data_IF_400989214851
#
_entry.id   IF_400989214851
#
_cell.length_a   1.000
_cell.length_b   1.000
_cell.length_c   1.000
_cell.angle_alpha   90.00
_cell.angle_beta   90.00
_cell.angle_gamma   90.00
#
_symmetry.space_group_name_H-M   'P 1'
#
loop_
_entity.id
_entity.type
_entity.pdbx_description
1 polymer ?
#
# COMPACT_ATOMS: atom_id res chain seq x y z
N UNK A 1 21.59 -21.99 -9.60
CA UNK A 1 20.67 -21.89 -8.64
C UNK A 1 19.51 -22.15 -8.69
N UNK A 2 18.63 -21.69 -9.73
CA UNK A 2 17.57 -21.69 -10.23
C UNK A 2 16.88 -22.72 -10.40
N UNK A 3 17.31 -24.19 -10.41
CA UNK A 3 17.06 -25.52 -10.26
C UNK A 3 17.44 -26.44 -9.23
N UNK A 4 17.68 -25.42 -7.81
CA UNK A 4 17.86 -26.52 -6.51
C UNK A 4 16.59 -27.14 -6.22
N UNK A 5 16.87 -28.11 -5.73
CA UNK A 5 15.75 -28.98 -5.70
C UNK A 5 14.59 -28.35 -3.79
N UNK A 6 15.43 -27.42 -3.43
CA UNK A 6 14.94 -26.61 -1.66
C UNK A 6 14.08 -25.36 -2.78
N UNK A 7 14.84 -25.11 -3.86
CA UNK A 7 14.03 -23.91 -4.13
C UNK A 7 13.05 -24.28 -4.93
N UNK A 8 12.57 -25.45 -5.70
CA UNK A 8 11.89 -26.27 -6.42
C UNK A 8 10.74 -26.50 -5.21
N UNK A 9 10.82 -26.90 -4.02
CA UNK A 9 10.04 -27.32 -3.20
C UNK A 9 9.77 -26.15 -2.35
N UNK A 10 9.89 -24.79 -2.00
CA UNK A 10 9.43 -23.64 -1.69
C UNK A 10 8.45 -23.11 -2.92
N UNK A 11 8.93 -23.18 -4.29
CA UNK A 11 7.98 -22.83 -5.05
C UNK A 11 6.59 -23.53 -5.21
N UNK A 12 6.97 -25.09 -4.97
CA UNK A 12 5.91 -26.03 -5.40
C UNK A 12 5.06 -25.40 -3.83
N UNK A 13 5.31 -25.65 -2.49
CA UNK A 13 4.46 -25.07 -1.25
C UNK A 13 3.70 -23.48 -1.14
N UNK A 14 4.31 -22.55 -1.97
CA UNK A 14 3.90 -21.24 -2.58
C UNK A 14 2.83 -21.48 -3.24
N UNK A 15 2.72 -21.97 -4.63
CA UNK A 15 1.87 -22.38 -5.10
C UNK A 15 0.60 -23.08 -5.05
N UNK A 16 0.98 -24.05 -4.13
CA UNK A 16 0.00 -25.04 -3.44
C UNK A 16 -0.94 -23.79 -2.34
N UNK A 17 -0.48 -22.71 -1.45
CA UNK A 17 -1.05 -22.26 -0.61
C UNK A 17 -1.60 -20.95 -1.92
N UNK A 18 -1.04 -20.95 -2.67
CA UNK A 18 -1.80 -19.55 -3.72
C UNK A 18 -3.01 -20.42 -4.10
N UNK A 19 -3.30 -21.73 -4.40
CA UNK A 19 -4.04 -21.89 -5.17
C UNK A 19 -5.35 -22.73 -3.83
N UNK A 20 -4.99 -23.29 -2.79
CA UNK A 20 -6.03 -24.01 -1.67
C UNK A 20 -6.59 -22.23 -1.68
N UNK A 21 -5.70 -21.66 -0.90
CA UNK A 21 -6.23 -20.74 -0.63
C UNK A 21 -7.30 -19.84 -1.35
N UNK A 22 -7.09 -19.93 -2.62
CA UNK A 22 -7.58 -19.02 -3.51
C UNK A 22 -7.37 -17.60 -3.02
N UNK A 23 -6.16 -17.20 -3.27
CA UNK A 23 -5.24 -16.02 -2.77
C UNK A 23 -5.62 -14.73 -3.26
N UNK A 24 -5.50 -15.00 -5.15
CA UNK A 24 -6.02 -14.25 -6.40
C UNK A 24 -7.40 -13.73 -6.27
N UNK A 25 -8.67 -14.47 -5.93
CA UNK A 25 -9.68 -13.83 -5.59
C UNK A 25 -9.66 -12.78 -4.36
N UNK A 26 -8.67 -13.39 -3.68
CA UNK A 26 -8.79 -12.23 -1.81
C UNK A 26 -8.17 -11.28 -2.27
N UNK A 27 -7.17 -11.53 -2.54
CA UNK A 27 -5.91 -10.02 -3.81
C UNK A 27 -7.53 -8.93 -4.30
N UNK A 28 -8.19 -9.69 -4.99
CA UNK A 28 -9.13 -9.08 -5.75
C UNK A 28 -10.21 -7.95 -4.90
N UNK A 29 -10.45 -8.95 -3.92
CA UNK A 29 -11.61 -8.43 -3.22
C UNK A 29 -10.83 -7.69 -2.02
N UNK A 30 -9.97 -7.65 -1.30
CA UNK A 30 -9.62 -6.51 -0.63
C UNK A 30 -8.61 -5.21 -1.11
N UNK A 31 -7.92 -5.55 -1.81
CA UNK A 31 -7.65 -4.90 -2.92
C UNK A 31 -8.33 -3.72 -3.42
N UNK A 32 -9.72 -4.00 -3.86
CA UNK A 32 -10.44 -2.94 -4.64
C UNK A 32 -11.41 -2.22 -2.98
N UNK A 33 -11.08 -2.87 -1.29
CA UNK A 33 -11.35 -2.36 -0.42
C UNK A 33 -10.49 -1.23 0.17
N UNK A 34 -9.14 -1.50 -0.22
CA UNK A 34 -7.95 -0.54 0.04
C UNK A 34 -7.58 0.74 -0.51
N UNK A 35 -8.38 0.15 -2.14
CA UNK A 35 -8.24 1.05 -3.28
C UNK A 35 -9.41 2.14 -3.05
N UNK A 36 -10.52 1.59 -2.68
CA UNK A 36 -11.87 2.68 -2.46
C UNK A 36 -11.56 3.20 -1.17
N UNK A 37 -10.93 3.03 -0.20
CA UNK A 37 -10.57 3.92 1.12
C UNK A 37 -9.44 4.40 0.61
N UNK A 38 -8.47 4.16 0.44
CA UNK A 38 -7.48 5.31 -0.61
C UNK A 38 -7.91 6.40 -1.33
N UNK A 39 -8.70 6.20 -2.36
CA UNK A 39 -9.60 7.03 -2.88
C UNK A 39 -10.65 7.78 -2.31
N UNK A 40 -10.63 7.39 -1.05
CA UNK A 40 -11.73 8.18 -0.57
C UNK A 40 -11.06 9.24 0.47
N UNK A 41 -9.54 9.20 1.40
CA UNK A 41 -9.07 9.92 1.28
C UNK A 41 -8.55 10.83 0.57
N UNK A 42 -7.99 10.59 -0.90
CA UNK A 42 -7.59 11.42 -1.64
C UNK A 42 -8.62 12.49 -1.97
N UNK A 43 -9.62 12.03 -1.69
CA UNK A 43 -10.81 13.11 -1.76
C UNK A 43 -11.08 13.92 -0.57
N UNK A 44 -10.75 13.45 0.51
CA UNK A 44 -10.51 14.21 1.58
C UNK A 44 -9.31 15.21 1.52
N UNK A 45 -8.33 14.83 1.21
CA UNK A 45 -7.12 15.45 1.21
C UNK A 45 -6.45 15.76 -0.50
N UNK A 46 -7.30 16.53 -1.04
CA UNK A 46 -7.17 16.21 -2.78
C UNK A 46 -5.65 17.87 -3.25
N UNK A 47 -5.18 18.21 -2.07
CA UNK A 47 -4.11 19.56 -1.97
C UNK A 47 -2.68 18.41 -1.21
N UNK A 48 -2.55 17.00 -0.91
CA UNK A 48 -1.24 16.13 -0.86
C UNK A 48 -1.93 14.94 -1.44
N UNK A 49 -2.60 14.55 -2.42
CA UNK A 49 -2.77 13.26 -2.89
C UNK A 49 -3.18 14.09 -4.49
N UNK A 50 -2.28 13.66 -5.94
CA UNK A 50 -2.54 13.68 -6.73
C UNK A 50 -3.71 12.60 -7.07
N UNK A 51 -3.15 11.49 -7.29
CA UNK A 51 -3.79 10.38 -7.52
C UNK A 51 -3.82 8.75 -7.10
N UNK A 52 -4.83 8.35 -6.98
CA UNK A 52 -4.35 6.73 -6.29
C UNK A 52 -4.90 5.74 -7.42
N UNK A 53 -4.26 5.16 -7.85
CA UNK A 53 -4.24 4.07 -8.82
C UNK A 53 -3.91 2.10 -8.64
N UNK A 54 -4.22 1.23 -9.37
CA UNK A 54 -3.81 0.38 -8.94
C UNK A 54 -5.22 -1.21 -8.90
N UNK A 55 -4.36 -2.22 -9.04
CA UNK A 55 -5.30 -3.30 -8.75
C UNK A 55 -4.84 -4.48 -8.06
N UNK A 56 -5.76 -5.22 -7.65
CA UNK A 56 -5.46 -5.91 -6.45
C UNK A 56 -4.42 -5.52 -4.78
N UNK A 57 -3.95 -6.38 -4.88
CA UNK A 57 -2.98 -5.65 -3.74
C UNK A 57 -1.49 -5.01 -4.55
N UNK A 58 -1.82 -4.43 -5.75
CA UNK A 58 -0.85 -4.20 -6.03
C UNK A 58 -0.77 -2.15 -6.77
N UNK A 59 -0.72 -1.51 -5.68
CA UNK A 59 -1.25 -0.02 -5.30
C UNK A 59 -0.27 1.22 -5.05
N UNK A 60 -0.81 1.41 -5.68
CA UNK A 60 0.34 3.58 -5.67
C UNK A 60 -1.16 4.17 -5.31
N UNK A 61 -0.33 5.12 -4.38
CA UNK A 61 -0.83 7.09 -3.91
C UNK A 61 0.42 7.91 -4.70
N UNK A 62 -0.05 8.64 -5.32
CA UNK A 62 1.11 9.71 -6.27
C UNK A 62 0.67 11.35 -5.65
N UNK A 63 1.32 11.65 -4.70
CA UNK A 63 1.37 12.78 -4.61
C UNK A 63 1.90 14.07 -5.18
N UNK A 64 1.41 15.12 -4.81
CA UNK A 64 1.28 16.62 -5.39
C UNK A 64 3.27 16.96 -5.66
N UNK A 65 3.78 16.52 -4.55
CA UNK A 65 5.25 16.62 -4.81
C UNK A 65 5.98 15.64 -3.95
N UNK A 66 7.37 15.47 -3.90
CA UNK A 66 8.34 14.78 -3.33
C UNK A 66 7.98 14.75 -2.03
N UNK A 67 8.29 15.55 -1.29
CA UNK A 67 8.58 15.73 0.07
C UNK A 67 7.02 15.11 0.72
N UNK A 68 6.04 15.60 0.14
CA UNK A 68 5.36 15.21 0.83
C UNK A 68 4.67 13.45 0.82
N UNK A 69 5.08 12.92 -0.49
CA UNK A 69 5.43 11.75 -0.66
C UNK A 69 6.37 10.68 0.80
N UNK A 70 7.77 11.89 0.62
CA UNK A 70 8.78 10.88 1.42
C UNK A 70 7.90 10.98 2.82
N UNK A 71 7.61 12.19 3.59
CA UNK A 71 6.78 12.35 4.95
C UNK A 71 5.69 11.29 5.11
N UNK A 72 4.87 11.44 4.02
CA UNK A 72 3.88 10.45 3.83
C UNK A 72 4.43 8.68 4.47
N UNK A 73 5.00 8.45 3.88
CA UNK A 73 6.33 6.91 4.10
C UNK A 73 6.63 7.21 5.32
N UNK A 74 7.48 8.05 6.15
CA UNK A 74 7.82 8.00 7.28
C UNK A 74 6.83 8.32 8.50
N UNK A 75 5.48 9.03 8.25
CA UNK A 75 4.42 9.42 8.78
C UNK A 75 3.79 7.70 9.23
N UNK A 76 3.55 7.08 7.90
CA UNK A 76 2.90 5.57 8.26
C UNK A 76 4.09 4.62 8.33
N UNK A 77 5.53 4.65 8.57
CA UNK A 77 6.34 4.38 9.48
C UNK A 77 6.19 4.15 11.01
N UNK A 78 6.00 5.61 11.09
CA UNK A 78 5.43 5.69 12.94
C UNK A 78 4.38 5.42 12.96
N UNK A 79 3.32 4.92 12.44
CA UNK A 79 1.93 4.27 12.71
C UNK A 79 2.65 2.65 12.48
N UNK A 80 3.56 2.39 11.89
CA UNK A 80 4.35 0.80 12.36
C UNK A 80 3.49 0.01 10.81
N UNK A 81 3.18 1.22 9.94
CA UNK A 81 3.25 0.34 8.53
C UNK A 81 4.01 0.71 7.64
N UNK A 82 4.65 -0.54 6.79
CA UNK A 82 5.75 -0.08 6.28
C UNK A 82 5.43 0.36 5.07
N UNK A 83 5.57 1.13 4.06
CA UNK A 83 5.47 1.17 2.47
C UNK A 83 6.88 1.83 1.97
N UNK A 84 6.82 1.68 0.25
CA UNK A 84 7.91 1.89 -0.43
C UNK A 84 7.72 2.68 -1.44
N UNK A 85 8.79 3.94 -1.51
CA UNK A 85 8.68 4.63 -3.01
C UNK A 85 9.24 4.02 -4.15
N UNK A 86 8.91 4.90 -5.15
CA UNK A 86 9.49 3.97 -6.45
C UNK A 86 10.70 5.02 -6.73
N UNK A 87 11.26 4.43 -7.28
CA UNK A 87 13.13 4.89 -8.37
C UNK A 87 12.76 5.76 -8.97
N UNK A 88 11.80 6.20 -10.26
CA UNK A 88 11.03 6.70 -10.88
C UNK A 88 10.57 8.08 -11.08
N UNK A 89 9.78 8.05 -9.86
CA UNK A 89 8.59 9.16 -9.29
C UNK A 89 8.68 8.94 -7.80
N UNK A 90 9.49 10.01 -7.26
CA UNK A 90 9.67 10.22 -5.80
C UNK A 90 8.49 10.51 -5.20
N UNK A 91 7.56 11.31 -5.94
CA UNK A 91 5.95 11.43 -5.26
C UNK A 91 5.34 10.40 -5.26
N UNK A 92 5.45 9.15 -5.98
CA UNK A 92 4.82 7.93 -5.89
C UNK A 92 5.11 6.88 -4.90
N UNK A 93 4.19 6.58 -3.89
CA UNK A 93 4.30 5.54 -3.00
C UNK A 93 3.61 4.45 -3.35
N UNK A 94 4.47 3.31 -3.23
CA UNK A 94 3.91 2.03 -3.46
C UNK A 94 3.37 1.22 -2.30
N UNK A 95 1.98 0.96 -2.13
CA UNK A 95 1.10 -0.04 -1.38
C UNK A 95 1.69 -1.17 -2.19
N UNK A 96 1.86 -2.03 -1.25
CA UNK A 96 2.18 -3.74 -1.51
C UNK A 96 1.82 -4.87 -0.55
N UNK A 97 1.01 -4.60 -0.07
CA UNK A 97 1.06 -5.83 0.78
C UNK A 97 0.76 -7.44 0.90
N UNK A 98 1.11 -8.17 1.73
CA UNK A 98 1.14 -9.47 1.70
C UNK A 98 -0.38 -9.76 0.70
N UNK A 99 -0.15 -11.22 0.21
CA UNK A 99 -1.95 -11.57 -0.20
C UNK A 99 -2.78 -12.25 0.75
N UNK A 100 -2.07 -12.42 1.87
CA UNK A 100 -2.45 -13.19 3.24
C UNK A 100 -3.32 -12.12 4.15
N UNK A 101 -2.62 -10.95 3.78
CA UNK A 101 -3.36 -9.62 5.16
C UNK A 101 -4.70 -9.69 4.79
N UNK A 102 -5.05 -9.85 6.01
CA UNK A 102 -6.77 -10.02 6.91
C UNK A 102 -7.76 -8.77 6.61
N UNK A 103 -8.99 -8.89 6.60
CA UNK A 103 -9.34 -7.46 5.98
C UNK A 103 -9.21 -6.37 7.57
N UNK A 104 -9.36 -7.42 9.15
CA UNK A 104 -9.06 -6.01 9.81
C UNK A 104 -7.20 -5.06 9.64
N UNK A 105 -6.50 -5.63 9.30
CA UNK A 105 -5.41 -5.45 8.81
C UNK A 105 -5.11 -4.17 7.70
N UNK A 106 -6.78 -4.55 6.75
CA UNK A 106 -6.86 -3.66 5.79
C UNK A 106 -7.28 -2.11 6.42
N UNK A 107 -8.04 -2.59 7.27
CA UNK A 107 -8.40 -1.25 8.09
C UNK A 107 -7.56 -0.78 8.65
N UNK A 108 -6.20 -1.58 9.38
CA UNK A 108 -5.46 -0.69 10.35
C UNK A 108 -4.81 0.19 9.32
N UNK A 109 -4.50 -0.32 7.78
CA UNK A 109 -3.52 0.37 7.30
C UNK A 109 -4.53 1.73 6.64
N UNK A 110 -5.79 1.41 6.32
CA UNK A 110 -6.43 2.73 5.87
C UNK A 110 -6.35 4.11 7.17
N UNK A 111 -6.89 3.46 8.37
CA UNK A 111 -6.82 3.97 9.63
C UNK A 111 -5.18 4.95 9.83
N UNK A 112 -3.90 4.52 9.53
CA UNK A 112 -2.67 4.91 9.64
C UNK A 112 -2.64 5.56 8.83
N UNK A 113 -3.23 5.19 6.88
CA UNK A 113 -3.25 6.62 6.20
C UNK A 113 -3.68 7.89 6.35
N UNK A 114 -5.10 7.60 6.89
CA UNK A 114 -5.84 8.73 7.65
C UNK A 114 -4.81 9.78 8.58
N UNK A 115 -4.47 9.12 9.74
CA UNK A 115 -3.56 9.81 10.25
C UNK A 115 -2.21 10.71 9.88
N UNK A 116 -1.67 9.83 8.63
CA UNK A 116 -0.13 10.36 8.48
C UNK A 116 -0.99 11.57 7.27
N UNK A 117 -1.84 11.39 6.38
CA UNK A 117 -2.21 12.79 5.94
C UNK A 117 -3.09 13.43 6.50
N UNK A 118 -3.63 13.55 7.67
CA UNK A 118 -3.81 14.66 8.61
C UNK A 118 -2.55 15.13 9.18
N UNK A 119 -1.52 14.14 9.84
CA UNK A 119 -0.15 15.14 10.49
C UNK A 119 0.22 15.91 9.47
N UNK A 120 0.26 15.43 7.79
CA UNK A 120 1.07 16.20 6.77
C UNK A 120 -0.02 17.55 6.94
N UNK A 121 -1.34 17.78 6.70
CA UNK A 121 -2.15 18.95 6.65
C UNK A 121 -1.67 19.96 7.46
N UNK A 122 -1.51 19.81 8.82
CA UNK A 122 -1.36 20.38 9.97
C UNK A 122 0.31 21.08 9.45
N UNK A 123 1.46 20.04 9.04
CA UNK A 123 2.51 20.28 8.50
C UNK A 123 2.54 22.12 7.59
N UNK A 124 1.86 21.12 6.49
CA UNK A 124 1.80 22.69 5.54
C UNK A 124 1.19 23.91 5.72
N UNK A 125 0.34 23.70 6.65
CA UNK A 125 -0.85 24.67 7.25
C UNK A 125 0.68 25.60 7.87
N UNK A 126 1.02 25.18 8.71
CA UNK A 126 2.54 25.39 9.38
C UNK A 126 3.42 26.13 9.09
N UNK A 127 3.57 26.49 7.51
CA UNK A 127 4.83 26.16 6.76
C UNK A 127 5.03 27.49 6.23
#
# INVERSE_FOLDING_TARGET
>A
YKRQPLACAAALATINVLLTQNLPAQAAQKGDMLLDGFRLLAQEYPDLVNEVRGKGMLMAIEFVDNEIGYDFASEMFRQRVLVAGTLNNAKTIRIEPPLTLTLEQCEQVLKAARKALAALRVSVEEA
#
